data_IF_247619066984
#
_entry.id   IF_247619066984
#
_cell.length_a   1.000
_cell.length_b   1.000
_cell.length_c   1.000
_cell.angle_alpha   90.00
_cell.angle_beta   90.00
_cell.angle_gamma   90.00
#
_symmetry.space_group_name_H-M   'P 1'
#
loop_
_entity.id
_entity.type
_entity.pdbx_description
1 polymer ?
#
# COMPACT_ATOMS: atom_id res chain seq x y z
N UNK A 1 23.58 -18.04 -12.81
CA UNK A 1 24.19 -17.92 -11.45
C UNK A 1 23.54 -18.42 -10.60
N UNK A 2 24.17 -19.27 -9.43
CA UNK A 2 23.49 -20.30 -7.97
C UNK A 2 23.09 -19.28 -7.42
N UNK A 3 21.84 -19.07 -6.92
CA UNK A 3 21.46 -17.91 -5.80
C UNK A 3 21.80 -18.45 -4.33
N UNK A 4 22.67 -17.65 -3.31
CA UNK A 4 22.79 -17.83 -2.10
C UNK A 4 21.94 -18.46 -1.21
N UNK A 5 22.18 -19.87 -0.75
CA UNK A 5 21.02 -20.19 0.44
C UNK A 5 20.01 -19.12 0.92
N UNK A 6 20.73 -17.77 1.27
CA UNK A 6 20.13 -17.16 2.31
C UNK A 6 20.13 -16.09 1.27
N UNK A 7 19.89 -15.91 0.10
CA UNK A 7 19.39 -15.00 -0.40
C UNK A 7 18.41 -14.09 -0.27
N UNK A 8 18.32 -13.47 0.12
CA UNK A 8 17.45 -12.22 0.05
C UNK A 8 16.68 -10.76 -0.92
N UNK A 9 17.44 -11.14 -2.11
CA UNK A 9 17.32 -10.39 -3.28
C UNK A 9 16.60 -9.68 -3.68
N UNK A 10 15.24 -10.78 -3.66
CA UNK A 10 13.76 -10.15 -3.86
C UNK A 10 12.86 -9.43 -2.59
N UNK A 11 13.26 -9.86 -1.49
CA UNK A 11 12.61 -9.24 -0.21
C UNK A 11 13.50 -7.88 0.02
N UNK A 12 15.19 -7.75 -0.22
CA UNK A 12 15.44 -6.72 -0.02
C UNK A 12 15.06 -5.39 -1.17
N UNK A 13 14.90 -6.05 -2.20
CA UNK A 13 14.16 -5.17 -3.16
C UNK A 13 12.86 -4.71 -3.24
N UNK A 14 12.06 -5.60 -2.28
CA UNK A 14 10.52 -4.99 -1.67
C UNK A 14 10.67 -4.16 -0.19
N UNK A 15 11.55 -4.26 0.36
CA UNK A 15 11.93 -3.30 1.58
C UNK A 15 12.73 -1.91 0.85
N UNK A 16 13.31 -1.86 -0.05
CA UNK A 16 13.46 -0.88 -0.71
C UNK A 16 12.83 0.18 -1.05
N UNK A 17 11.85 -0.57 -2.11
CA UNK A 17 10.75 -0.21 -2.89
C UNK A 17 9.71 0.83 -1.58
N UNK A 18 9.50 -0.06 -0.96
CA UNK A 18 8.48 0.26 0.27
C UNK A 18 9.37 1.90 0.90
N UNK A 19 10.67 2.09 1.49
CA UNK A 19 11.14 2.78 1.70
C UNK A 19 11.34 4.18 0.88
N UNK A 20 11.59 3.96 -0.91
CA UNK A 20 10.56 4.86 -1.44
C UNK A 20 9.75 5.24 -1.76
N UNK A 21 8.90 4.85 -1.53
CA UNK A 21 7.51 4.97 -1.05
C UNK A 21 7.22 5.88 0.07
N UNK A 22 8.34 5.41 0.94
CA UNK A 22 8.02 6.68 2.33
C UNK A 22 8.57 7.87 1.90
N UNK A 23 9.49 7.84 1.01
CA UNK A 23 10.24 9.05 1.12
C UNK A 23 9.88 10.08 0.25
N UNK A 24 8.99 9.38 -1.01
CA UNK A 24 7.85 10.19 -1.71
C UNK A 24 6.84 10.55 -0.59
N UNK A 25 6.49 10.06 0.04
CA UNK A 25 5.14 10.37 1.12
C UNK A 25 6.06 11.73 2.22
N UNK A 26 7.12 11.70 2.48
CA UNK A 26 7.96 12.73 3.14
C UNK A 26 7.30 14.22 2.56
N UNK A 27 7.57 14.39 1.16
CA UNK A 27 7.55 15.67 0.62
C UNK A 27 6.44 15.48 0.29
N UNK A 28 4.91 15.07 0.89
CA UNK A 28 3.89 15.33 1.34
C UNK A 28 3.32 15.81 3.02
N UNK A 29 4.52 15.78 3.53
CA UNK A 29 4.14 15.83 4.99
C UNK A 29 3.67 17.29 5.07
N UNK A 30 2.73 17.45 5.98
CA UNK A 30 2.23 18.92 6.85
C UNK A 30 3.04 18.99 7.82
N UNK A 31 2.56 20.74 8.31
CA UNK A 31 3.40 20.54 9.87
C UNK A 31 2.64 19.74 10.77
N UNK A 32 2.81 18.85 11.68
CA UNK A 32 2.32 17.71 13.18
C UNK A 32 2.10 16.47 12.31
N UNK A 33 2.67 16.58 11.07
CA UNK A 33 2.24 14.80 10.41
C UNK A 33 3.62 14.12 10.57
N UNK A 34 3.51 13.13 10.72
CA UNK A 34 4.07 11.91 11.36
C UNK A 34 4.38 10.80 10.67
N UNK A 35 5.20 10.49 9.85
CA UNK A 35 5.35 9.58 8.63
C UNK A 35 5.58 8.08 9.71
N UNK A 36 5.71 7.02 9.57
CA UNK A 36 5.33 5.90 10.46
C UNK A 36 5.53 4.62 9.52
N UNK A 37 6.65 3.86 9.72
CA UNK A 37 7.15 2.50 8.77
C UNK A 37 6.95 1.22 9.73
N UNK A 38 6.46 0.22 8.74
CA UNK A 38 5.58 -0.65 9.64
C UNK A 38 5.45 -0.67 11.16
N UNK A 39 4.69 0.44 11.30
CA UNK A 39 3.93 0.71 12.79
C UNK A 39 2.36 0.29 12.76
N UNK A 40 1.47 1.40 11.79
CA UNK A 40 -0.27 1.26 11.32
C UNK A 40 -0.32 0.14 9.99
N UNK A 41 0.83 0.05 9.28
CA UNK A 41 1.07 -0.24 7.96
C UNK A 41 2.24 -0.73 7.24
N UNK A 42 2.77 -0.92 6.19
CA UNK A 42 3.80 -0.67 5.36
C UNK A 42 4.51 0.67 5.55
N UNK A 43 3.76 1.55 5.34
CA UNK A 43 3.85 3.17 4.85
C UNK A 43 2.37 3.70 5.69
N UNK A 44 2.31 4.38 6.80
CA UNK A 44 1.40 5.72 7.33
C UNK A 44 1.55 6.61 7.37
N UNK A 45 0.91 7.60 7.58
CA UNK A 45 0.92 9.11 7.99
C UNK A 45 0.08 9.22 8.78
N UNK A 46 0.29 10.01 10.25
CA UNK A 46 -0.57 10.45 11.27
C UNK A 46 -0.26 11.49 11.26
N UNK A 47 -1.47 12.51 12.25
CA UNK A 47 -1.34 13.66 13.53
C UNK A 47 -1.63 13.78 14.23
N UNK A 48 -1.96 14.16 15.22
CA UNK A 48 -2.65 14.82 16.32
C UNK A 48 -4.33 14.57 16.26
N UNK A 49 -4.78 14.65 15.20
CA UNK A 49 -6.39 14.45 14.92
C UNK A 49 -6.54 12.73 14.31
N UNK A 50 -5.86 12.37 14.15
CA UNK A 50 -5.91 11.07 13.12
C UNK A 50 -4.90 10.37 12.55
N UNK A 51 -5.55 9.35 11.29
CA UNK A 51 -4.74 8.49 10.39
C UNK A 51 -5.15 9.79 9.32
N UNK A 52 -4.17 9.91 8.56
CA UNK A 52 -4.86 10.74 6.82
C UNK A 52 -4.86 9.40 6.30
N UNK A 53 -3.95 8.82 5.98
CA UNK A 53 -3.62 7.26 5.26
C UNK A 53 -2.93 6.17 5.92
N UNK A 54 -3.19 5.09 5.43
CA UNK A 54 -2.67 3.34 5.42
C UNK A 54 -1.89 3.20 4.33
N UNK A 55 -1.12 2.81 4.27
CA UNK A 55 -0.63 1.77 2.72
C UNK A 55 -0.20 0.52 2.43
N UNK A 56 -0.56 -0.47 1.87
CA UNK A 56 0.08 -1.39 2.02
C UNK A 56 1.19 -1.24 0.51
N UNK A 57 2.02 -1.42 0.64
CA UNK A 57 2.63 -1.20 -0.69
C UNK A 57 3.26 -3.12 -1.30
N UNK A 58 3.31 -3.29 -2.28
CA UNK A 58 3.44 -4.37 -3.38
C UNK A 58 3.91 -3.87 -4.27
N UNK A 59 5.41 -4.62 -4.37
CA UNK A 59 6.34 -4.79 -5.61
C UNK A 59 6.05 -5.90 -6.32
N UNK A 60 5.95 -5.51 -7.78
CA UNK A 60 6.06 -6.88 -8.71
C UNK A 60 7.00 -6.57 -9.66
N UNK A 61 7.98 -8.07 -9.78
CA UNK A 61 9.08 -7.90 -10.85
C UNK A 61 8.16 -8.44 -12.21
N UNK A 62 8.48 -7.48 -13.35
CA UNK A 62 7.75 -7.58 -14.77
C UNK A 62 6.73 -7.31 -14.80
N UNK A 63 6.05 -7.44 -15.56
CA UNK A 63 4.17 -7.09 -16.03
C UNK A 63 3.50 -8.19 -15.40
N UNK A 64 2.91 -7.43 -13.95
CA UNK A 64 1.83 -7.83 -14.00
C UNK A 64 0.38 -7.08 -13.64
N UNK A 65 -0.98 -7.64 -14.48
CA UNK A 65 -1.84 -6.51 -14.12
C UNK A 65 -2.58 -7.30 -12.44
N UNK A 66 -3.86 -6.25 -11.90
CA UNK A 66 -4.41 -6.73 -10.74
C UNK A 66 -5.78 -6.38 -11.15
N UNK A 67 -6.97 -8.18 -10.56
CA UNK A 67 -7.99 -7.70 -11.18
C UNK A 67 -8.60 -8.42 -9.92
N UNK A 68 -10.25 -7.94 -9.75
CA UNK A 68 -10.85 -8.89 -8.62
C UNK A 68 -11.25 -9.72 -7.95
N UNK A 69 -9.84 -10.92 -8.57
CA UNK A 69 -9.27 -11.89 -8.00
C UNK A 69 -8.16 -11.84 -7.39
N UNK A 70 -7.54 -11.13 -7.72
CA UNK A 70 -5.82 -11.07 -7.47
C UNK A 70 -6.10 -11.25 -5.86
N UNK A 71 -4.52 -11.91 -5.55
CA UNK A 71 -4.52 -12.57 -3.92
C UNK A 71 -4.16 -11.18 -3.27
N UNK A 72 -3.70 -10.32 -3.64
CA UNK A 72 -2.44 -9.22 -3.14
C UNK A 72 -3.95 -8.34 -3.17
N UNK A 73 -5.18 -7.99 -3.47
CA UNK A 73 -5.87 -7.60 -3.10
C UNK A 73 -6.78 -7.69 -2.30
N UNK A 74 -7.35 -9.29 -1.85
CA UNK A 74 -8.21 -9.47 -1.11
C UNK A 74 -7.03 -10.35 0.09
N UNK A 75 -6.22 -10.17 0.04
CA UNK A 75 -5.04 -10.47 1.63
C UNK A 75 -4.95 -9.02 2.02
N UNK A 76 -4.88 -7.91 1.39
CA UNK A 76 -4.93 -6.50 1.83
C UNK A 76 -5.74 -6.36 2.17
N UNK A 77 -6.98 -6.00 1.67
CA UNK A 77 -8.36 -6.41 2.34
C UNK A 77 -8.36 -7.13 3.84
N UNK A 78 -8.37 -8.51 3.99
CA UNK A 78 -8.15 -9.02 5.00
C UNK A 78 -7.19 -8.86 6.41
N UNK A 79 -6.10 -8.39 5.51
CA UNK A 79 -5.31 -7.43 6.59
C UNK A 79 -6.02 -6.11 7.94
N UNK A 80 -6.08 -5.58 6.63
CA UNK A 80 -7.48 -4.59 7.55
C UNK A 80 -8.37 -5.12 8.11
N UNK A 81 -9.20 -5.73 7.53
CA UNK A 81 -10.18 -6.47 8.18
C UNK A 81 -9.61 -7.11 10.17
N UNK A 82 -8.71 -7.70 9.76
CA UNK A 82 -7.82 -8.35 10.84
C UNK A 82 -7.30 -7.30 12.04
N UNK A 83 -6.75 -6.06 11.69
CA UNK A 83 -6.48 -5.24 12.45
C UNK A 83 -7.04 -4.12 12.28
N UNK A 84 -8.38 -4.13 12.31
CA UNK A 84 -9.29 -3.05 12.02
C UNK A 84 -9.15 -1.81 13.52
N UNK A 85 -9.58 -2.81 14.52
CA UNK A 85 -9.02 -2.00 15.80
C UNK A 85 -7.93 -0.54 15.91
N UNK A 86 -6.73 -1.18 15.19
CA UNK A 86 -5.42 -0.41 14.90
C UNK A 86 -5.79 0.53 14.05
N UNK A 87 -6.38 -0.06 12.57
CA UNK A 87 -6.17 1.38 11.55
C UNK A 87 -7.85 2.00 11.73
N UNK A 88 -8.60 1.61 11.84
CA UNK A 88 -9.98 2.42 12.45
C UNK A 88 -9.84 4.04 12.27
N UNK A 89 -9.07 4.25 12.56
CA UNK A 89 -8.59 5.95 12.76
C UNK A 89 -8.02 6.66 11.28
N UNK A 90 -7.43 5.57 10.47
CA UNK A 90 -7.29 6.21 9.07
C UNK A 90 -8.65 6.60 8.36
N UNK A 91 -8.29 7.67 7.40
CA UNK A 91 -9.58 8.19 6.59
C UNK A 91 -9.34 7.44 5.63
N UNK A 92 -7.86 7.08 5.02
CA UNK A 92 -7.78 6.50 3.88
C UNK A 92 -6.75 4.77 3.48
N UNK A 93 -7.24 4.03 3.26
CA UNK A 93 -6.56 2.83 3.00
C UNK A 93 -6.34 2.58 1.67
N UNK A 94 -5.11 2.43 1.36
CA UNK A 94 -3.85 2.74 -0.13
C UNK A 94 -3.67 1.27 -0.61
N UNK A 95 -3.97 0.64 -1.18
CA UNK A 95 -3.25 -0.67 -2.09
C UNK A 95 -2.25 -0.02 -2.93
N UNK A 96 -0.60 0.61 -2.71
CA UNK A 96 0.09 0.93 -3.60
C UNK A 96 0.69 0.00 -3.76
N UNK A 97 0.10 -0.55 -5.71
CA UNK A 97 1.08 -1.46 -6.78
C UNK A 97 2.13 -1.04 -7.50
N UNK A 98 2.58 -1.89 -8.31
CA UNK A 98 3.48 -1.52 -9.24
C UNK A 98 2.51 -2.17 -10.39
N UNK A 99 1.35 -3.37 -9.98
CA UNK A 99 0.43 -4.05 -10.83
C UNK A 99 0.15 -2.78 -11.71
N UNK A 100 -0.18 -3.27 -12.97
CA UNK A 100 -1.30 -2.53 -14.04
C UNK A 100 -2.52 -2.83 -14.08
N UNK A 101 -3.69 -1.74 -13.83
CA UNK A 101 -5.13 -2.06 -14.06
C UNK A 101 -5.51 -2.34 -15.12
N UNK A 102 -5.65 -3.37 -15.86
CA UNK A 102 -6.33 -3.39 -17.41
C UNK A 102 -7.48 -2.34 -17.35
N UNK A 103 -8.33 -2.01 -18.72
CA UNK A 103 -9.29 -1.97 -19.06
C UNK A 103 -10.36 -2.41 -18.56
N UNK A 104 -10.50 -3.09 -18.77
CA UNK A 104 -11.00 -4.42 -18.50
C UNK A 104 -11.81 -5.12 -17.24
N UNK A 105 -10.61 -4.86 -16.55
CA UNK A 105 -10.96 -4.94 -14.79
C UNK A 105 -11.83 -3.70 -14.49
N UNK A 106 -12.48 -4.89 -13.23
CA UNK A 106 -13.61 -4.00 -12.85
C UNK A 106 -12.99 -2.54 -11.50
N UNK A 107 -11.62 -2.52 -11.47
CA UNK A 107 -10.39 -2.00 -10.77
C UNK A 107 -10.27 -0.80 -11.94
N UNK A 108 -10.83 -0.84 -13.21
CA UNK A 108 -10.83 -0.16 -14.16
C UNK A 108 -10.81 1.76 -13.73
N UNK A 109 -10.16 2.59 -13.65
CA UNK A 109 -10.18 4.03 -13.23
C UNK A 109 -10.66 4.47 -11.63
N UNK A 110 -10.11 3.38 -10.85
CA UNK A 110 -10.30 3.33 -9.80
C UNK A 110 -10.57 4.39 -8.85
N UNK A 111 -9.21 5.24 -9.40
CA UNK A 111 -8.84 6.60 -8.46
C UNK A 111 -9.46 7.55 -8.91
N UNK A 112 -10.07 7.54 -9.78
CA UNK A 112 -11.62 8.09 -10.66
C UNK A 112 -12.86 8.07 -10.28
N UNK A 113 -13.38 7.10 -9.45
CA UNK A 113 -14.38 6.92 -8.80
C UNK A 113 -14.81 7.90 -7.90
N UNK A 114 -15.57 8.83 -8.26
CA UNK A 114 -15.89 9.32 -6.90
C UNK A 114 -17.09 8.97 -6.21
N UNK A 115 -17.10 8.88 -4.71
CA UNK A 115 -17.82 8.27 -3.40
C UNK A 115 -19.48 8.91 -3.87
N UNK A 116 -19.54 7.42 -4.00
CA UNK A 116 -21.51 7.51 -3.85
C UNK A 116 -22.12 7.98 -2.30
N UNK A 117 -22.21 8.85 -2.05
CA UNK A 117 -23.09 9.45 -1.07
C UNK A 117 -24.34 8.85 -1.12
N UNK A 118 -24.53 8.04 -0.06
CA UNK A 118 -25.84 7.36 -0.02
C UNK A 118 -25.86 8.04 1.33
#
# INVERSE_FOLDING_TARGET
MTRAVNDATLQKAGDIYQYLIALRDCFELNDGDTLQIETNGDVSIMNDVGGRFQRKVKHHFGNKSISDRDIDFWKTLANWYVDYERVKNFSNYILSTTATIQSDSSFHSWNNKKRLRN
#
